data_IF_382970901407
#
_entry.id   IF_382970901407
#
_cell.length_a   1.000
_cell.length_b   1.000
_cell.length_c   1.000
_cell.angle_alpha   90.00
_cell.angle_beta   90.00
_cell.angle_gamma   90.00
#
_symmetry.space_group_name_H-M   'P 1'
#
loop_
_entity.id
_entity.type
_entity.pdbx_description
1 polymer ?
#
# COMPACT_ATOMS: atom_id res chain seq x y z
N UNK A 1 -40.87 -57.80 5.89
CA UNK A 1 -40.89 -56.19 5.85
C UNK A 1 -39.47 -56.02 4.66
N UNK A 2 -39.00 -56.01 3.55
CA UNK A 2 -37.52 -55.79 3.22
C UNK A 2 -38.42 -55.33 1.44
N UNK A 3 -38.98 -54.13 1.46
CA UNK A 3 -39.69 -53.71 0.26
C UNK A 3 -39.20 -52.48 0.00
N UNK A 4 -38.06 -51.68 0.66
CA UNK A 4 -38.39 -50.37 1.05
C UNK A 4 -37.04 -49.49 0.49
N UNK A 5 -35.82 -50.82 0.46
CA UNK A 5 -34.29 -50.17 0.39
C UNK A 5 -33.76 -50.34 -1.11
N UNK A 6 -34.74 -50.64 -1.73
CA UNK A 6 -34.33 -50.28 -3.67
C UNK A 6 -34.76 -49.31 -4.60
N UNK A 7 -35.39 -48.40 -3.86
CA UNK A 7 -36.09 -47.33 -4.81
C UNK A 7 -35.58 -46.37 -4.30
N UNK A 8 -34.98 -45.58 -2.85
CA UNK A 8 -34.33 -44.67 -3.48
C UNK A 8 -33.09 -43.99 -4.04
N UNK A 9 -32.43 -44.62 -4.51
CA UNK A 9 -31.08 -44.44 -5.48
C UNK A 9 -31.87 -44.05 -6.87
N UNK A 10 -32.69 -44.67 -6.99
CA UNK A 10 -33.31 -44.46 -8.40
C UNK A 10 -34.59 -43.25 -8.53
N UNK A 11 -34.39 -42.69 -7.74
CA UNK A 11 -35.40 -41.36 -6.96
C UNK A 11 -34.51 -40.39 -7.00
N UNK A 12 -33.48 -40.47 -6.54
CA UNK A 12 -32.56 -39.24 -6.16
C UNK A 12 -31.77 -38.93 -7.67
N UNK A 13 -31.85 -40.22 -8.68
CA UNK A 13 -30.89 -40.21 -10.13
C UNK A 13 -32.00 -39.39 -10.77
N UNK A 14 -33.72 -39.87 -10.76
CA UNK A 14 -34.06 -38.85 -11.49
C UNK A 14 -34.45 -37.54 -10.65
N UNK A 15 -34.47 -37.40 -9.94
CA UNK A 15 -34.86 -36.24 -9.03
C UNK A 15 -33.35 -35.29 -9.41
N UNK A 16 -32.02 -35.86 -10.09
CA UNK A 16 -30.91 -34.96 -10.07
C UNK A 16 -31.23 -34.61 -11.86
N UNK A 17 -31.46 -35.99 -12.57
CA UNK A 17 -31.92 -35.53 -14.24
C UNK A 17 -32.99 -34.37 -14.09
N UNK A 18 -33.93 -34.35 -13.34
CA UNK A 18 -34.79 -33.54 -13.77
C UNK A 18 -34.54 -32.11 -12.92
N UNK A 19 -33.66 -31.97 -12.26
CA UNK A 19 -33.00 -30.41 -11.88
C UNK A 19 -32.09 -30.26 -12.70
N UNK A 20 -30.95 -31.04 -13.40
CA UNK A 20 -30.42 -30.89 -14.42
C UNK A 20 -31.15 -30.38 -15.76
N UNK A 21 -32.20 -30.87 -16.14
CA UNK A 21 -33.03 -30.23 -17.09
C UNK A 21 -33.67 -29.12 -16.97
N UNK A 22 -34.47 -29.18 -15.66
CA UNK A 22 -34.83 -27.69 -15.17
C UNK A 22 -33.45 -26.30 -15.37
N UNK A 23 -32.39 -26.74 -15.01
CA UNK A 23 -31.62 -25.68 -15.06
C UNK A 23 -30.62 -25.56 -16.50
N UNK A 24 -31.01 -26.46 -17.12
CA UNK A 24 -30.32 -26.11 -18.91
C UNK A 24 -31.74 -25.57 -19.81
N UNK A 25 -33.07 -26.06 -19.59
CA UNK A 25 -34.06 -24.95 -19.79
C UNK A 25 -34.06 -23.20 -19.06
N UNK A 26 -33.51 -23.24 -18.32
CA UNK A 26 -33.49 -21.64 -17.89
C UNK A 26 -32.41 -21.10 -18.34
N UNK A 27 -31.11 -21.20 -18.71
CA UNK A 27 -30.22 -21.00 -19.30
C UNK A 27 -30.13 -20.91 -20.69
N UNK A 28 -30.93 -21.42 -21.70
CA UNK A 28 -31.85 -21.68 -22.55
C UNK A 28 -32.77 -20.01 -23.30
N UNK A 29 -33.36 -19.99 -21.83
CA UNK A 29 -33.94 -18.06 -22.39
C UNK A 29 -33.18 -16.84 -22.26
N UNK A 30 -32.16 -16.78 -21.55
CA UNK A 30 -31.18 -15.68 -21.57
C UNK A 30 -30.65 -14.80 -22.47
N UNK A 31 -30.73 -15.70 -23.66
CA UNK A 31 -30.01 -15.24 -24.95
C UNK A 31 -31.48 -15.20 -25.66
N UNK A 32 -32.16 -13.85 -25.89
CA UNK A 32 -32.83 -13.00 -26.80
C UNK A 32 -33.08 -11.44 -26.66
N UNK A 33 -32.56 -10.82 -27.16
CA UNK A 33 -33.06 -9.50 -27.29
C UNK A 33 -33.93 -8.37 -26.50
N UNK A 34 -32.85 -7.24 -26.16
CA UNK A 34 -33.50 -5.77 -25.91
C UNK A 34 -33.10 -5.31 -26.42
N UNK A 35 -33.10 -4.62 -27.69
CA UNK A 35 -33.04 -3.57 -28.00
C UNK A 35 -33.76 -2.05 -26.90
N UNK A 36 -33.00 -1.54 -26.25
CA UNK A 36 -33.94 -0.12 -25.95
C UNK A 36 -33.28 0.91 -26.30
N UNK A 37 -33.21 1.79 -26.86
CA UNK A 37 -33.09 3.49 -26.83
C UNK A 37 -33.23 3.73 -25.42
N UNK A 38 -32.64 4.77 -25.08
CA UNK A 38 -32.83 5.35 -23.58
C UNK A 38 -31.73 6.82 -24.20
N UNK A 39 -32.66 7.66 -24.45
CA UNK A 39 -32.31 9.35 -24.41
C UNK A 39 -32.66 9.36 -22.88
N UNK A 40 -31.78 10.14 -22.02
CA UNK A 40 -31.15 10.22 -20.95
C UNK A 40 -29.70 10.96 -20.57
N UNK A 41 -29.62 12.47 -20.25
CA UNK A 41 -28.23 12.48 -20.57
C UNK A 41 -27.71 12.01 -19.25
N UNK A 42 -26.21 11.36 -19.65
CA UNK A 42 -24.79 11.21 -19.00
C UNK A 42 -24.28 12.10 -19.49
N UNK A 43 -23.67 12.90 -17.93
CA UNK A 43 -22.21 13.66 -18.10
C UNK A 43 -21.47 12.57 -18.26
N UNK A 44 -20.82 13.21 -19.23
CA UNK A 44 -19.44 12.77 -19.83
C UNK A 44 -18.51 12.34 -18.82
N UNK A 45 -18.51 11.16 -18.83
CA UNK A 45 -17.43 10.85 -18.03
C UNK A 45 -16.12 10.99 -18.49
N UNK A 46 -15.14 11.43 -18.07
CA UNK A 46 -13.99 11.84 -18.99
C UNK A 46 -13.12 10.52 -18.54
N UNK A 47 -12.44 9.86 -19.73
CA UNK A 47 -11.65 8.60 -20.22
C UNK A 47 -10.62 8.78 -19.46
N UNK A 48 -10.58 7.78 -18.28
CA UNK A 48 -9.34 8.27 -17.00
C UNK A 48 -8.42 6.85 -17.27
N UNK A 49 -8.40 6.35 -18.33
CA UNK A 49 -7.27 4.87 -18.46
C UNK A 49 -6.25 4.54 -18.00
N UNK A 50 -6.01 5.30 -17.04
CA UNK A 50 -5.14 5.08 -15.94
C UNK A 50 -5.27 4.30 -14.71
N UNK A 51 -6.83 4.46 -14.26
CA UNK A 51 -7.58 4.29 -13.06
C UNK A 51 -7.35 2.32 -12.69
N UNK A 52 -7.86 1.90 -14.25
CA UNK A 52 -7.63 0.14 -14.63
C UNK A 52 -6.94 -0.68 -14.55
N UNK A 53 -5.55 -0.04 -14.94
CA UNK A 53 -4.09 -0.34 -14.60
C UNK A 53 -3.69 -0.76 -13.40
N UNK A 54 -3.92 0.35 -12.41
CA UNK A 54 -3.05 0.15 -11.38
C UNK A 54 -3.89 -0.89 -10.22
N UNK A 55 -5.43 -1.27 -10.16
CA UNK A 55 -5.94 -2.06 -9.96
C UNK A 55 -5.79 -3.25 -10.31
N UNK A 56 -5.11 -3.37 -11.35
CA UNK A 56 -4.21 -5.01 -11.96
C UNK A 56 -2.70 -5.00 -11.03
N UNK A 57 -3.38 -5.84 -9.61
CA UNK A 57 -2.71 -6.21 -8.99
C UNK A 57 -1.22 -7.70 -9.33
N UNK A 58 -0.27 -6.91 -9.96
CA UNK A 58 0.54 -7.72 -10.77
C UNK A 58 1.25 -8.39 -9.53
N UNK A 59 1.11 -8.11 -8.45
CA UNK A 59 2.42 -8.83 -7.11
C UNK A 59 2.23 -9.57 -6.97
N UNK A 60 1.08 -10.53 -7.59
CA UNK A 60 1.58 -12.14 -7.69
C UNK A 60 2.41 -12.54 -9.21
N UNK A 61 2.89 -13.06 -8.40
CA UNK A 61 4.05 -13.84 -9.82
C UNK A 61 3.48 -14.67 -10.35
N UNK A 62 3.00 -14.55 -11.29
CA UNK A 62 1.93 -15.45 -12.28
C UNK A 62 3.14 -16.57 -12.72
N UNK A 63 2.77 -17.73 -12.51
CA UNK A 63 3.48 -18.79 -12.50
C UNK A 63 4.27 -18.99 -14.12
N UNK A 64 5.20 -19.17 -14.28
CA UNK A 64 6.28 -19.59 -15.42
C UNK A 64 5.52 -18.72 -16.73
N UNK A 65 6.14 -17.53 -16.81
CA UNK A 65 6.00 -16.65 -17.59
C UNK A 65 7.70 -16.32 -17.97
N UNK A 66 7.91 -17.69 -19.31
CA UNK A 66 9.20 -17.26 -20.26
C UNK A 66 10.69 -16.60 -18.75
N UNK A 67 11.36 -18.39 -17.93
CA UNK A 67 12.23 -18.45 -17.53
C UNK A 67 13.51 -17.92 -18.15
N UNK A 68 13.43 -18.19 -20.03
CA UNK A 68 14.95 -17.99 -20.45
C UNK A 68 15.03 -16.66 -20.43
N UNK A 69 14.35 -15.38 -20.46
CA UNK A 69 14.61 -14.37 -20.51
C UNK A 69 14.85 -13.55 -19.75
N UNK A 70 14.91 -14.10 -18.09
CA UNK A 70 15.06 -13.42 -16.84
C UNK A 70 16.30 -13.60 -16.01
N UNK A 71 16.92 -15.28 -16.33
CA UNK A 71 18.06 -15.25 -15.90
C UNK A 71 19.05 -14.23 -16.46
N UNK A 72 19.54 -13.50 -15.58
CA UNK A 72 20.74 -12.77 -15.85
C UNK A 72 21.70 -13.35 -14.30
N UNK A 73 23.25 -14.02 -15.14
CA UNK A 73 24.22 -14.10 -13.79
C UNK A 73 24.24 -12.81 -13.66
N UNK A 74 24.35 -11.62 -12.16
CA UNK A 74 24.39 -11.16 -11.83
C UNK A 74 26.23 -10.82 -11.16
N UNK A 75 26.95 -11.52 -11.62
CA UNK A 75 27.97 -11.77 -11.36
C UNK A 75 28.34 -11.90 -9.84
N UNK A 76 27.98 -12.17 -9.14
CA UNK A 76 27.67 -12.40 -7.78
C UNK A 76 27.32 -14.18 -7.35
N UNK A 77 27.00 -15.16 -8.19
CA UNK A 77 27.21 -15.91 -7.57
C UNK A 77 28.08 -17.01 -6.45
N UNK A 78 29.17 -16.57 -6.38
CA UNK A 78 30.26 -16.61 -4.98
C UNK A 78 30.46 -15.48 -4.39
N UNK A 79 30.04 -14.61 -4.16
CA UNK A 79 29.70 -13.62 -2.88
C UNK A 79 30.50 -14.45 -1.43
N UNK A 80 31.91 -13.35 -1.14
CA UNK A 80 32.30 -13.89 0.13
C UNK A 80 31.57 -13.88 1.46
N UNK A 81 31.28 -15.04 2.06
CA UNK A 81 30.72 -14.81 3.29
C UNK A 81 31.47 -14.56 4.52
N UNK A 82 31.21 -13.21 5.38
CA UNK A 82 31.60 -12.53 5.93
C UNK A 82 31.70 -12.85 7.68
N UNK A 83 32.84 -12.43 8.43
CA UNK A 83 31.75 -12.95 10.32
C UNK A 83 30.59 -11.67 10.47
N UNK A 84 29.52 -12.67 11.36
CA UNK A 84 28.63 -11.50 11.61
C UNK A 84 29.26 -11.09 13.00
N UNK A 85 29.39 -9.89 13.51
CA UNK A 85 29.91 -9.33 15.66
C UNK A 85 29.15 -7.92 15.78
N UNK A 86 28.12 -8.60 16.22
CA UNK A 86 26.62 -7.69 16.70
C UNK A 86 27.02 -7.21 17.84
N UNK A 87 26.87 -5.89 18.35
CA UNK A 87 26.93 -5.73 19.87
C UNK A 87 25.99 -6.34 20.76
N UNK A 88 26.62 -7.37 21.95
CA UNK A 88 25.76 -7.79 22.61
C UNK A 88 25.40 -7.29 24.05
N UNK A 89 24.55 -6.79 24.55
CA UNK A 89 24.10 -6.59 25.50
C UNK A 89 23.83 -7.36 26.43
N UNK A 90 24.44 -7.45 28.42
CA UNK A 90 23.22 -7.54 29.38
C UNK A 90 21.95 -7.55 29.44
N UNK A 91 21.42 -8.78 30.40
CA UNK A 91 20.32 -8.97 30.25
C UNK A 91 19.44 -7.72 30.99
N UNK A 92 19.70 -6.94 32.01
CA UNK A 92 19.16 -5.95 32.66
C UNK A 92 19.21 -4.92 31.14
N UNK A 93 20.26 -4.60 30.73
CA UNK A 93 19.83 -3.54 29.70
C UNK A 93 19.66 -4.05 28.83
N UNK A 94 19.22 -5.45 28.06
CA UNK A 94 18.50 -5.69 27.46
C UNK A 94 17.02 -5.41 27.11
N UNK A 95 16.37 -5.55 28.64
CA UNK A 95 15.32 -5.20 29.16
C UNK A 95 15.13 -3.63 29.71
N UNK A 96 15.69 -2.90 29.54
CA UNK A 96 15.76 -1.22 29.73
C UNK A 96 15.81 -0.65 28.33
N UNK A 97 16.20 -1.09 27.65
CA UNK A 97 16.46 -0.75 26.03
C UNK A 97 14.94 -1.13 25.35
N UNK A 98 14.49 -2.12 25.62
CA UNK A 98 13.27 -2.51 24.73
C UNK A 98 12.14 -2.23 25.35
N UNK A 99 12.14 -1.64 27.32
CA UNK A 99 10.92 -0.25 27.52
C UNK A 99 11.24 1.03 26.91
N UNK A 100 11.93 1.02 26.99
CA UNK A 100 12.56 2.59 26.39
C UNK A 100 12.35 2.98 25.40
N UNK A 101 12.37 2.26 23.91
CA UNK A 101 12.38 1.81 22.89
C UNK A 101 10.43 1.88 22.41
N UNK A 102 9.68 0.65 23.02
CA UNK A 102 8.52 0.91 23.17
C UNK A 102 7.94 2.00 23.79
N UNK A 103 8.68 2.62 24.93
CA UNK A 103 7.45 3.61 24.70
C UNK A 103 7.91 5.10 24.12
N UNK A 104 9.09 5.13 23.34
CA UNK A 104 9.11 5.54 22.14
C UNK A 104 8.15 5.97 21.34
N UNK A 105 8.03 4.83 20.34
CA UNK A 105 7.46 4.04 19.28
C UNK A 105 5.81 4.12 19.55
N UNK A 106 5.63 3.97 21.03
CA UNK A 106 4.03 4.12 21.53
C UNK A 106 3.63 6.04 22.14
N UNK A 107 4.27 6.78 22.06
CA UNK A 107 4.45 7.98 21.66
C UNK A 107 3.94 8.77 20.09
N UNK A 108 3.89 7.79 19.41
CA UNK A 108 3.70 8.49 17.56
C UNK A 108 2.67 8.04 17.48
N UNK A 109 1.87 9.03 16.54
CA UNK A 109 0.62 9.40 16.82
C UNK A 109 0.95 9.93 15.09
N UNK A 110 -0.26 9.62 14.31
CA UNK A 110 -0.23 9.99 12.67
C UNK A 110 -1.14 11.50 13.14
N UNK A 111 -0.61 12.18 12.58
CA UNK A 111 -0.66 13.76 12.79
C UNK A 111 -1.09 14.57 11.58
N UNK A 112 -2.04 15.28 11.45
CA UNK A 112 -2.45 16.14 9.97
C UNK A 112 -2.49 17.25 9.80
N UNK A 113 -2.04 17.84 11.22
CA UNK A 113 -1.76 19.22 11.17
C UNK A 113 -0.32 19.27 11.66
N UNK A 114 0.62 19.95 10.23
CA UNK A 114 1.83 20.30 10.28
C UNK A 114 2.15 21.17 9.98
N UNK A 115 3.30 21.26 11.06
CA UNK A 115 3.70 23.63 11.00
C UNK A 115 4.73 23.16 9.56
N UNK A 116 5.05 24.36 9.11
CA UNK A 116 5.34 25.09 7.99
C UNK A 116 6.83 25.16 8.64
N UNK A 117 7.00 25.17 9.92
CA UNK A 117 8.60 25.15 10.19
C UNK A 117 9.40 24.52 9.68
N UNK A 118 10.89 25.08 9.07
CA UNK A 118 11.76 24.10 8.14
C UNK A 118 12.56 23.13 8.95
N UNK A 119 12.54 22.41 8.35
CA UNK A 119 13.95 20.80 8.59
C UNK A 119 14.77 21.07 8.21
N UNK A 120 15.95 20.52 9.15
CA UNK A 120 16.91 20.58 8.77
C UNK A 120 17.28 19.05 7.55
N UNK A 121 17.84 19.53 6.53
CA UNK A 121 17.66 18.27 5.32
C UNK A 121 18.46 17.04 5.55
N UNK A 122 19.35 17.17 6.60
CA UNK A 122 20.39 16.14 6.45
C UNK A 122 19.45 15.35 8.07
N UNK A 123 18.58 16.33 8.51
CA UNK A 123 17.65 15.17 9.06
C UNK A 123 16.73 13.97 8.29
N UNK A 124 16.30 14.92 7.32
CA UNK A 124 15.41 14.16 6.44
C UNK A 124 16.36 12.78 5.47
N UNK A 125 17.36 13.10 5.31
CA UNK A 125 18.79 12.30 4.60
C UNK A 125 19.02 11.05 5.37
N UNK A 126 19.17 11.45 6.96
CA UNK A 126 19.40 10.13 7.69
C UNK A 126 18.04 9.46 7.90
N UNK A 127 16.77 9.87 7.86
CA UNK A 127 16.05 8.92 8.29
C UNK A 127 15.59 8.21 6.83
N UNK A 128 15.70 8.56 5.78
CA UNK A 128 15.37 7.93 4.97
C UNK A 128 17.07 6.57 4.30
N UNK A 129 18.15 7.36 4.96
CA UNK A 129 18.90 6.23 5.00
C UNK A 129 18.57 5.02 6.39
N UNK A 130 17.96 5.65 6.90
CA UNK A 130 17.75 4.70 8.50
C UNK A 130 16.53 3.28 7.67
N UNK A 131 15.73 3.97 6.66
CA UNK A 131 14.64 3.30 6.12
C UNK A 131 15.29 2.20 4.97
N UNK A 132 16.27 2.89 4.11
CA UNK A 132 17.38 1.93 2.96
C UNK A 132 18.23 0.97 4.31
N UNK A 133 17.79 0.39 5.48
CA UNK A 133 18.90 -0.49 6.17
C UNK A 133 17.55 -2.03 6.44
N UNK A 134 16.82 -1.46 5.54
CA UNK A 134 15.66 -2.43 5.59
C UNK A 134 16.00 -3.97 4.85
N UNK A 135 15.33 -5.00 4.96
CA UNK A 135 15.65 -6.19 4.46
C UNK A 135 14.97 -6.43 3.38
N UNK A 136 15.48 -6.73 2.35
CA UNK A 136 15.02 -7.08 1.18
C UNK A 136 14.78 -8.45 0.44
N UNK A 137 13.92 -8.84 -0.18
CA UNK A 137 13.96 -10.51 -0.86
C UNK A 137 15.15 -10.39 -1.89
N UNK A 138 15.85 -11.24 -1.94
CA UNK A 138 16.93 -11.36 -2.46
C UNK A 138 17.97 -10.44 -2.83
N UNK A 139 18.00 -9.18 -1.58
CA UNK A 139 19.05 -7.92 -1.73
C UNK A 139 18.39 -7.14 -2.77
N UNK A 140 17.05 -6.86 -3.06
CA UNK A 140 16.91 -6.07 -4.40
C UNK A 140 16.51 -4.49 -3.87
N UNK A 141 16.50 -4.22 -2.83
CA UNK A 141 16.59 -3.41 -2.38
C UNK A 141 15.50 -2.40 -3.02
N UNK A 142 14.26 -2.79 -3.14
CA UNK A 142 13.36 -2.07 -4.57
C UNK A 142 12.05 -1.37 -4.10
N UNK A 143 13.10 0.19 -3.89
CA UNK A 143 12.44 1.26 -3.10
C UNK A 143 13.16 2.81 -3.66
N UNK A 144 12.17 3.62 -3.79
CA UNK A 144 12.79 4.94 -4.43
C UNK A 144 11.74 5.61 -3.18
N UNK A 145 12.74 6.98 -2.59
CA UNK A 145 12.58 7.79 -2.04
C UNK A 145 12.27 9.07 -2.45
N UNK A 146 11.16 9.41 -3.44
CA UNK A 146 11.19 10.99 -3.47
C UNK A 146 10.57 12.02 -2.48
N UNK A 147 11.28 12.71 -2.16
CA UNK A 147 11.51 13.71 -1.23
C UNK A 147 11.16 15.22 -1.92
N UNK A 148 10.36 15.58 -1.67
CA UNK A 148 9.48 16.91 -2.41
C UNK A 148 9.68 18.29 -1.43
N UNK A 149 10.16 19.03 -1.48
CA UNK A 149 10.02 20.60 -1.12
C UNK A 149 9.81 21.78 -1.28
N UNK A 150 9.63 21.57 -2.79
CA UNK A 150 9.78 22.50 -4.03
C UNK A 150 8.03 23.05 -3.78
N UNK A 151 7.56 24.19 -3.07
CA UNK A 151 6.31 24.91 -3.32
C UNK A 151 5.42 24.19 -4.64
N UNK A 152 5.59 24.73 -5.64
CA UNK A 152 4.71 24.53 -6.81
C UNK A 152 4.32 22.84 -6.98
N UNK A 153 5.60 22.35 -6.71
CA UNK A 153 5.22 20.50 -6.80
C UNK A 153 4.32 20.32 -5.83
N UNK A 154 4.80 20.80 -4.40
CA UNK A 154 3.87 20.04 -3.62
C UNK A 154 1.98 20.47 -3.60
N UNK A 155 1.88 21.72 -4.74
CA UNK A 155 0.53 21.85 -4.96
C UNK A 155 -0.03 21.46 -5.58
N UNK A 156 0.94 21.18 -6.79
CA UNK A 156 0.37 20.36 -8.10
C UNK A 156 -0.13 18.32 -7.24
N UNK A 157 0.91 18.13 -6.49
CA UNK A 157 0.83 16.94 -5.88
C UNK A 157 -0.47 17.11 -4.84
N UNK A 158 -0.75 18.12 -4.60
CA UNK A 158 -2.11 18.28 -3.37
C UNK A 158 -3.41 18.43 -4.36
N UNK A 159 -3.17 19.10 -5.48
CA UNK A 159 -4.50 19.67 -6.35
C UNK A 159 -5.13 17.74 -6.48
N UNK A 160 -3.93 16.95 -7.37
CA UNK A 160 -3.86 15.30 -7.77
C UNK A 160 -5.01 14.73 -6.60
N UNK A 161 -4.27 14.73 -5.44
CA UNK A 161 -4.59 13.83 -4.39
C UNK A 161 -6.19 14.42 -3.92
N UNK A 162 -6.52 15.47 -3.64
CA UNK A 162 -7.62 16.11 -3.13
C UNK A 162 -8.84 15.71 -4.25
N UNK A 163 -8.33 16.00 -5.46
CA UNK A 163 -9.56 15.60 -6.91
C UNK A 163 -9.81 14.49 -6.48
N UNK A 164 -9.00 13.24 -6.46
CA UNK A 164 -9.57 11.57 -6.52
C UNK A 164 -10.03 11.75 -5.17
N UNK A 165 -9.55 11.78 -3.98
CA UNK A 165 -10.01 11.55 -2.98
C UNK A 165 -11.83 12.38 -2.44
N UNK A 166 -11.95 13.38 -3.20
CA UNK A 166 -13.23 14.23 -3.65
C UNK A 166 -13.99 12.83 -4.10
N UNK A 167 -13.63 12.26 -5.14
CA UNK A 167 -14.55 11.16 -5.66
C UNK A 167 -14.25 9.86 -5.05
N UNK A 168 -13.18 9.83 -4.25
CA UNK A 168 -12.86 8.39 -3.15
C UNK A 168 -13.90 8.33 -2.41
N UNK A 169 -14.25 9.58 -1.26
CA UNK A 169 -15.54 10.01 -0.99
C UNK A 169 -16.89 9.88 -1.01
N UNK A 170 -17.32 10.71 -2.18
CA UNK A 170 -18.07 10.51 -2.87
C UNK A 170 -18.98 9.23 -3.36
N UNK A 171 -18.02 8.19 -4.06
CA UNK A 171 -18.27 7.36 -4.93
C UNK A 171 -17.56 5.83 -4.67
N UNK A 172 -16.25 5.94 -4.35
CA UNK A 172 -15.34 4.54 -4.83
C UNK A 172 -15.65 3.78 -3.33
N UNK A 173 -15.07 4.46 -1.81
CA UNK A 173 -15.06 4.21 -0.93
C UNK A 173 -16.30 2.88 -0.52
N UNK A 174 -17.23 3.62 -0.89
CA UNK A 174 -19.21 3.45 -0.89
C UNK A 174 -18.88 4.11 1.16
N UNK A 175 -20.30 3.10 1.62
CA UNK A 175 -21.08 4.16 2.55
C UNK A 175 -19.98 3.00 3.61
N UNK A 176 -19.69 2.38 3.95
CA UNK A 176 -18.86 1.32 5.03
C UNK A 176 -17.66 1.96 5.72
N UNK A 177 -16.83 2.60 4.55
CA UNK A 177 -15.56 2.57 4.50
C UNK A 177 -15.53 4.46 5.19
N UNK A 178 -16.69 4.83 4.36
CA UNK A 178 -16.88 6.04 4.64
C UNK A 178 -17.17 6.69 5.83
N UNK A 179 -17.73 5.36 6.51
CA UNK A 179 -18.41 5.68 8.21
C UNK A 179 -17.28 4.94 8.45
N UNK A 180 -16.32 4.47 8.46
CA UNK A 180 -15.39 3.72 9.59
C UNK A 180 -14.38 5.02 9.57
N UNK A 181 -14.26 6.24 8.79
CA UNK A 181 -13.37 7.13 8.75
C UNK A 181 -13.78 8.30 9.38
N UNK A 182 -15.25 8.22 10.05
CA UNK A 182 -16.11 9.34 10.42
C UNK A 182 -15.21 9.84 11.90
N UNK A 183 -14.62 9.07 12.35
CA UNK A 183 -13.91 8.88 13.93
C UNK A 183 -12.55 9.94 13.58
N UNK A 184 -11.79 9.79 12.42
CA UNK A 184 -10.67 10.31 12.08
C UNK A 184 -11.25 11.49 11.82
N UNK A 185 -12.32 11.93 11.53
CA UNK A 185 -12.07 13.36 10.84
C UNK A 185 -11.97 13.91 9.73
N UNK A 186 -11.56 12.57 8.44
CA UNK A 186 -10.89 13.16 7.41
C UNK A 186 -11.73 13.04 6.10
N UNK A 187 -11.23 14.18 5.65
CA UNK A 187 -12.55 14.75 4.35
C UNK A 187 -11.29 14.44 3.59
N UNK A 188 -11.87 15.09 2.01
CA UNK A 188 -10.77 15.23 0.90
C UNK A 188 -9.96 16.36 0.62
N UNK A 189 -10.06 17.30 1.72
CA UNK A 189 -9.10 18.54 1.41
C UNK A 189 -7.55 17.84 2.87
N UNK A 190 -6.41 18.46 2.31
CA UNK A 190 -5.52 17.90 2.85
C UNK A 190 -4.18 19.10 2.58
N UNK A 191 -4.73 20.48 3.33
CA UNK A 191 -3.78 21.46 3.61
C UNK A 191 -2.25 20.40 3.92
N UNK A 192 -1.80 19.77 4.63
CA UNK A 192 -0.61 19.17 5.11
C UNK A 192 0.58 18.75 4.15
N UNK A 193 -0.01 18.55 2.68
CA UNK A 193 0.43 18.54 1.76
C UNK A 193 1.31 20.06 1.30
N UNK A 194 0.77 21.05 1.26
CA UNK A 194 1.37 22.22 0.79
C UNK A 194 2.34 22.64 2.31
N UNK A 195 2.07 22.62 3.77
CA UNK A 195 2.21 23.10 4.75
C UNK A 195 3.62 22.75 5.17
N UNK A 196 3.39 21.02 5.09
CA UNK A 196 4.59 20.38 5.68
C UNK A 196 5.76 20.96 4.86
N UNK A 197 6.98 20.97 5.35
CA UNK A 197 8.24 21.32 4.54
C UNK A 197 8.72 20.47 3.94
N UNK A 198 8.69 19.00 3.63
CA UNK A 198 8.95 17.69 3.42
C UNK A 198 7.31 17.20 3.24
N UNK A 199 6.94 16.29 1.70
CA UNK A 199 6.89 15.14 1.71
C UNK A 199 7.76 14.58 0.84
N UNK A 200 7.17 12.44 1.58
CA UNK A 200 8.12 12.06 0.91
C UNK A 200 7.15 11.14 0.28
N UNK A 201 7.47 10.60 -0.56
CA UNK A 201 6.77 9.88 -1.41
C UNK A 201 7.51 8.86 -2.00
N UNK A 202 7.09 7.40 -1.50
CA UNK A 202 7.48 6.56 -1.44
C UNK A 202 7.20 5.19 -2.49
N UNK A 203 7.62 4.71 -3.46
CA UNK A 203 7.86 3.91 -4.65
C UNK A 203 8.10 2.58 -3.77
N UNK A 204 7.21 1.71 -4.69
CA UNK A 204 7.93 0.52 -4.68
C UNK A 204 8.46 -0.14 -6.02
N UNK A 205 9.64 -0.10 -6.13
CA UNK A 205 10.31 -0.26 -7.59
C UNK A 205 9.51 -2.06 -7.95
N UNK A 206 8.15 -2.55 -8.92
CA UNK A 206 7.76 -3.78 -9.01
C UNK A 206 8.62 -4.52 -10.04
N UNK A 207 10.20 -4.33 -10.75
CA UNK A 207 11.18 -4.61 -11.32
C UNK A 207 11.91 -4.16 -11.03
N UNK A 208 13.18 -4.16 -11.59
CA UNK A 208 14.67 -3.61 -11.80
C UNK A 208 14.93 -3.95 -12.84
N UNK A 209 15.64 -2.76 -13.39
CA UNK A 209 16.29 -2.52 -14.52
C UNK A 209 18.15 -2.92 -14.62
N UNK A 210 18.41 -3.81 -15.14
CA UNK A 210 19.67 -4.57 -14.91
C UNK A 210 20.68 -3.48 -15.70
N UNK A 211 21.87 -3.37 -15.98
CA UNK A 211 22.69 -2.78 -17.02
C UNK A 211 22.72 -2.99 -18.39
N UNK A 212 22.72 -4.16 -18.50
CA UNK A 212 22.31 -4.56 -20.04
C UNK A 212 20.65 -3.88 -20.76
N UNK A 213 20.18 -3.05 -19.91
CA UNK A 213 18.61 -3.31 -20.23
C UNK A 213 17.41 -4.68 -20.12
N UNK A 214 17.51 -5.80 -19.39
CA UNK A 214 16.71 -6.24 -19.03
C UNK A 214 16.51 -6.52 -17.96
N UNK A 215 14.95 -7.13 -18.08
CA UNK A 215 14.23 -6.73 -16.24
C UNK A 215 15.39 -7.73 -15.57
N UNK A 216 15.06 -7.04 -13.80
CA UNK A 216 15.82 -7.89 -12.76
C UNK A 216 14.47 -7.96 -11.58
N UNK A 217 13.82 -9.32 -11.73
CA UNK A 217 12.68 -9.98 -10.70
C UNK A 217 12.60 -9.28 -9.33
N UNK A 218 12.16 -8.51 -8.65
CA UNK A 218 11.47 -7.57 -7.18
C UNK A 218 11.13 -8.84 -6.40
N UNK A 219 11.40 -10.04 -5.82
CA UNK A 219 10.72 -10.57 -4.98
C UNK A 219 10.02 -9.90 -4.22
N UNK A 220 8.68 -10.01 -3.46
CA UNK A 220 7.73 -9.28 -2.64
C UNK A 220 8.31 -8.15 -1.84
N UNK A 221 8.61 -6.97 -3.21
CA UNK A 221 9.00 -5.70 -3.59
C UNK A 221 8.05 -4.79 -2.09
N UNK A 222 6.47 -5.35 -2.17
CA UNK A 222 5.88 -4.28 -1.69
C UNK A 222 5.64 -4.81 0.02
N UNK A 223 6.16 -6.13 0.59
CA UNK A 223 6.55 -6.06 1.89
C UNK A 223 7.57 -5.63 2.14
N UNK A 224 8.64 -5.84 1.21
CA UNK A 224 10.27 -4.81 1.77
C UNK A 224 9.93 -3.48 2.00
N UNK A 225 9.27 -3.03 0.55
CA UNK A 225 9.35 -1.40 0.59
C UNK A 225 8.40 -0.96 2.43
N UNK A 226 7.58 -1.89 2.49
CA UNK A 226 6.44 -1.52 3.40
C UNK A 226 7.38 -1.68 5.40
N UNK A 227 8.31 -2.57 5.24
CA UNK A 227 9.53 -2.76 6.27
C UNK A 227 10.12 -1.36 6.11
N UNK A 228 10.62 -1.25 4.83
CA UNK A 228 11.55 -0.10 5.01
C UNK A 228 10.88 1.54 5.41
N UNK A 229 9.44 1.40 5.28
CA UNK A 229 8.95 2.26 5.96
C UNK A 229 8.43 2.37 7.01
N UNK A 230 8.35 0.99 7.40
CA UNK A 230 8.41 0.97 9.27
C UNK A 230 9.59 1.61 10.15
N UNK A 231 10.95 1.43 9.49
CA UNK A 231 12.18 2.10 10.00
C UNK A 231 11.86 3.64 9.56
N UNK A 232 11.29 3.99 8.17
CA UNK A 232 11.37 5.05 8.21
C UNK A 232 10.79 5.98 8.99
N UNK A 233 9.51 5.35 9.78
CA UNK A 233 7.98 5.56 11.21
C UNK A 233 8.52 5.50 12.13
N UNK A 234 9.73 5.09 12.92
CA UNK A 234 10.33 5.15 13.64
C UNK A 234 11.66 5.91 13.68
N UNK A 235 12.23 5.91 12.69
CA UNK A 235 13.01 7.37 12.68
C UNK A 235 12.52 8.30 12.55
N UNK A 236 11.80 9.04 11.63
CA UNK A 236 10.83 9.95 12.07
C UNK A 236 10.71 10.74 13.74
N UNK A 237 9.99 9.03 14.15
CA UNK A 237 9.99 9.54 15.82
C UNK A 237 10.91 9.96 16.46
N UNK A 238 12.16 9.13 16.42
CA UNK A 238 12.86 9.23 16.56
C UNK A 238 13.81 10.27 16.88
N UNK A 239 13.42 10.97 15.98
CA UNK A 239 14.22 12.72 15.73
C UNK A 239 13.31 13.79 15.90
N UNK A 240 11.95 13.38 16.89
CA UNK A 240 10.90 14.36 17.15
C UNK A 240 10.27 14.88 15.88
N UNK A 241 9.70 14.37 14.72
CA UNK A 241 9.68 14.51 13.61
C UNK A 241 8.16 13.67 13.71
N UNK A 242 6.72 14.67 12.84
CA UNK A 242 5.54 13.77 12.84
C UNK A 242 5.58 13.77 11.38
N UNK A 243 4.56 12.87 11.16
CA UNK A 243 3.83 12.46 9.94
C UNK A 243 2.37 11.78 9.78
N UNK A 244 1.56 11.08 8.86
CA UNK A 244 0.50 11.00 8.93
C UNK A 244 1.11 9.44 7.03
N UNK A 245 0.77 8.15 7.61
CA UNK A 245 1.00 7.40 6.37
C UNK A 245 -0.39 7.99 5.86
N UNK A 246 -0.18 8.36 4.42
CA UNK A 246 -1.53 8.29 3.12
C UNK A 246 -0.83 7.49 2.39
N UNK A 247 -2.36 6.62 1.63
CA UNK A 247 -2.68 5.64 0.40
C UNK A 247 -3.18 6.39 -0.23
N UNK A 248 -2.56 7.38 -1.00
CA UNK A 248 -4.04 8.52 -2.02
C UNK A 248 -4.00 7.44 -2.83
N UNK A 249 -5.12 7.10 -2.89
CA UNK A 249 -6.23 5.94 -3.56
C UNK A 249 -6.32 6.52 -5.21
N UNK A 250 -5.68 5.44 -6.10
CA UNK A 250 -5.94 5.90 -7.86
C UNK A 250 -5.39 7.59 -7.91
N UNK A 251 -4.33 7.97 -6.78
CA UNK A 251 -3.59 8.87 -7.61
C UNK A 251 -1.95 8.85 -8.14
N UNK A 252 -1.42 7.03 -7.87
CA UNK A 252 -0.23 6.41 -8.04
C UNK A 252 0.49 7.04 -9.59
N UNK A 253 -0.47 6.48 -10.73
CA UNK A 253 -0.20 6.95 -11.73
C UNK A 253 -0.18 8.35 -12.27
N UNK A 254 -0.40 9.54 -11.87
CA UNK A 254 -0.24 11.01 -12.13
C UNK A 254 0.59 11.50 -11.11
N UNK A 255 0.83 11.05 -10.14
CA UNK A 255 2.16 11.39 -9.25
C UNK A 255 3.31 10.88 -9.77
N UNK A 256 3.27 9.52 -10.55
CA UNK A 256 4.05 8.82 -11.02
C UNK A 256 4.95 9.63 -12.19
N UNK A 257 3.96 10.08 -13.31
CA UNK A 257 4.37 11.33 -14.07
C UNK A 257 4.61 12.65 -13.84
N UNK A 258 3.70 13.21 -12.88
CA UNK A 258 4.24 14.40 -12.40
C UNK A 258 6.12 14.33 -11.56
N UNK A 259 5.96 13.15 -10.80
CA UNK A 259 7.50 13.32 -10.25
C UNK A 259 8.56 12.46 -11.33
N UNK A 260 8.03 12.60 -12.72
CA UNK A 260 9.10 11.96 -13.43
C UNK A 260 9.54 10.58 -13.17
N UNK A 261 8.90 9.28 -12.75
CA UNK A 261 9.48 8.02 -11.94
C UNK A 261 9.13 7.61 -13.49
N UNK A 262 9.73 6.49 -13.46
CA UNK A 262 9.52 5.47 -14.53
C UNK A 262 8.53 4.46 -14.25
N UNK A 263 8.30 3.36 -15.23
CA UNK A 263 6.82 2.97 -15.35
C UNK A 263 7.03 1.39 -14.49
N UNK A 264 8.28 0.79 -14.07
CA UNK A 264 8.66 0.21 -13.09
C UNK A 264 8.38 0.68 -11.75
N UNK A 265 8.10 1.72 -11.53
CA UNK A 265 8.24 2.51 -10.31
C UNK A 265 6.12 2.89 -9.74
N UNK A 266 6.06 2.11 -8.77
CA UNK A 266 4.22 2.21 -8.03
C UNK A 266 4.06 3.01 -6.83
N UNK A 267 3.59 4.04 -6.49
CA UNK A 267 3.20 4.94 -5.29
C UNK A 267 2.83 3.67 -4.31
N UNK A 268 3.79 3.60 -3.49
CA UNK A 268 3.36 3.17 -1.94
C UNK A 268 2.42 3.93 -0.79
N UNK A 269 3.35 4.67 -0.48
CA UNK A 269 2.92 5.74 1.00
C UNK A 269 3.14 7.33 0.29
N UNK A 270 2.18 7.91 0.84
CA UNK A 270 2.97 9.34 0.69
C UNK A 270 2.97 9.87 2.21
N UNK A 271 4.38 10.18 2.64
CA UNK A 271 4.23 10.65 3.99
C UNK A 271 4.63 12.84 4.09
N UNK A 272 3.58 13.43 4.43
CA UNK A 272 4.12 15.14 4.59
C UNK A 272 4.74 14.95 5.75
N UNK A 273 6.48 15.37 6.16
CA UNK A 273 6.73 15.41 7.33
C UNK A 273 7.14 16.79 7.85
N UNK A 274 7.50 17.02 9.30
CA UNK A 274 7.61 18.66 9.49
C UNK A 274 7.35 18.26 11.20
N UNK A 275 7.27 19.45 11.89
CA UNK A 275 6.85 19.10 12.85
C UNK A 275 5.02 19.33 13.33
N UNK A 276 4.66 18.99 14.28
CA UNK A 276 3.31 19.19 14.56
C UNK A 276 3.00 21.09 14.87
N UNK A 277 1.65 21.28 14.27
CA UNK A 277 1.38 22.56 14.60
C UNK A 277 0.62 22.58 15.93
N UNK A 278 1.10 24.09 16.82
CA UNK A 278 1.23 23.93 17.96
C UNK A 278 -1.29 23.35 18.54
N UNK A 279 -1.50 23.61 17.26
CA UNK A 279 -2.58 23.13 17.70
C UNK A 279 -3.12 22.18 17.10
N UNK A 280 -2.11 21.19 16.70
CA UNK A 280 -2.49 19.86 16.39
C UNK A 280 -3.54 18.90 17.03
N UNK A 281 -4.62 18.05 16.57
CA UNK A 281 -4.90 17.14 17.55
C UNK A 281 -4.84 16.16 17.03
N UNK A 282 -5.16 14.91 17.85
CA UNK A 282 -5.31 13.64 17.11
C UNK A 282 -6.30 12.51 18.10
N UNK A 283 -7.25 11.75 17.13
CA UNK A 283 -8.41 10.96 18.02
C UNK A 283 -8.38 10.34 19.12
N UNK A 284 -8.58 10.17 19.89
CA UNK A 284 -7.93 9.52 21.07
C UNK A 284 -8.92 8.13 21.04
N UNK A 285 -7.77 7.38 20.44
CA UNK A 285 -7.80 6.14 19.80
C UNK A 285 -6.97 5.46 21.29
N UNK A 286 -7.01 4.16 22.12
CA UNK A 286 -6.43 3.87 21.97
C UNK A 286 -5.63 1.86 21.29
N UNK A 287 -4.66 1.63 21.63
CA UNK A 287 -4.37 0.82 21.08
C UNK A 287 -4.57 -0.67 21.89
N UNK A 288 -4.81 -1.63 21.42
CA UNK A 288 -4.54 -3.20 21.86
C UNK A 288 -3.63 -3.53 22.44
N UNK A 289 -4.03 -3.90 23.39
CA UNK A 289 -3.31 -4.50 24.41
C UNK A 289 -2.28 -5.88 23.83
N UNK A 290 -1.09 -6.27 25.11
CA UNK A 290 -0.05 -7.23 24.40
C UNK A 290 -1.32 -8.76 24.52
N UNK A 291 -2.27 -8.80 25.34
CA UNK A 291 -2.80 -10.23 25.08
C UNK A 291 -3.70 -10.18 23.87
N UNK A 292 -3.79 -9.28 22.91
CA UNK A 292 -4.49 -9.29 22.13
C UNK A 292 -3.78 -9.37 20.49
N UNK A 293 -2.25 -9.39 20.95
CA UNK A 293 -1.86 -8.85 19.72
C UNK A 293 -0.36 -10.10 19.70
N UNK A 294 -0.31 -10.82 21.00
CA UNK A 294 0.58 -11.79 21.30
C UNK A 294 -0.43 -13.33 21.68
N UNK A 295 0.51 -14.30 20.75
CA UNK A 295 0.02 -16.03 20.92
C UNK A 295 1.33 -16.56 21.32
N UNK A 296 1.29 -16.97 22.18
CA UNK A 296 2.76 -17.96 22.71
C UNK A 296 1.50 -19.21 22.79
N UNK A 297 2.48 -19.66 21.88
CA UNK A 297 2.26 -21.78 21.38
C UNK A 297 3.25 -22.00 22.43
#
# INVERSE_FOLDING_TARGET
>A
MALISTLTPVFVAILCVVIAIVFKTRRGSEYSSSEKSSSGGGKKTENRPWVDEDLQDDTEISGRENEEDDWADTGTEDLPHVPYNPCRYPEDKMLERSKQFYTLLNERRSVRCISPEPVPREVIDNVIRAAGTAPSGAHTEPWTFVVVADAETKHKIREIVEEEEEINYKQRMGDKWVHDLRRLRTNWVKEYLETAPYLILIFKQTYGIMADGRKKTHYYNEISVSISCGLLLAALQNVGLVTVTSTPLNCGPQLRVLLHRPANEKLLMLLPVGYPAPDATVPDLTRKQLEDIMVFV
#
